data_IF_096714467882
#
_entry.id   IF_096714467882
#
_cell.length_a   1.000
_cell.length_b   1.000
_cell.length_c   1.000
_cell.angle_alpha   90.00
_cell.angle_beta   90.00
_cell.angle_gamma   90.00
#
_symmetry.space_group_name_H-M   'P 1'
#
loop_
_entity.id
_entity.type
_entity.pdbx_description
1 polymer ?
#
# COMPACT_ATOMS: atom_id res chain seq x y z
N UNK A 1 49.59 -12.05 9.57
CA UNK A 1 49.41 -12.70 8.51
C UNK A 1 47.85 -13.88 8.68
N UNK A 2 47.23 -14.87 9.80
CA UNK A 2 46.31 -15.81 10.09
C UNK A 2 44.76 -14.64 10.20
N UNK A 3 45.08 -13.34 10.76
CA UNK A 3 43.92 -12.55 10.95
C UNK A 3 43.85 -11.78 9.53
N UNK A 4 44.51 -11.52 8.69
CA UNK A 4 44.53 -11.34 7.17
C UNK A 4 43.57 -12.51 6.80
N UNK A 5 44.33 -13.47 6.87
CA UNK A 5 43.38 -14.40 5.62
C UNK A 5 42.53 -14.63 6.56
N UNK A 6 42.07 -14.96 7.96
CA UNK A 6 40.69 -15.65 8.20
C UNK A 6 39.58 -14.19 7.74
N UNK A 7 40.54 -12.74 7.65
CA UNK A 7 39.58 -12.34 6.84
C UNK A 7 38.95 -11.76 5.41
N UNK A 8 39.91 -12.56 4.91
CA UNK A 8 39.67 -12.62 3.88
C UNK A 8 38.46 -13.45 3.27
N UNK A 9 39.04 -14.97 3.66
CA UNK A 9 38.06 -15.52 3.92
C UNK A 9 36.22 -15.17 4.53
N UNK A 10 36.30 -14.75 5.19
CA UNK A 10 34.94 -14.35 5.59
C UNK A 10 34.20 -13.31 4.30
N UNK A 11 35.21 -12.37 3.83
CA UNK A 11 34.64 -11.33 2.89
C UNK A 11 34.48 -12.05 1.82
N UNK A 12 35.09 -12.90 1.17
CA UNK A 12 34.36 -14.05 0.49
C UNK A 12 33.63 -14.75 0.42
N UNK A 13 33.53 -15.89 1.26
CA UNK A 13 32.00 -16.13 1.78
C UNK A 13 31.01 -15.40 2.28
N UNK A 14 30.67 -13.84 2.17
CA UNK A 14 30.01 -12.90 2.65
C UNK A 14 29.40 -12.40 1.40
N UNK A 15 30.71 -12.26 0.48
CA UNK A 15 30.46 -12.12 -0.91
C UNK A 15 30.06 -13.52 -2.11
N UNK A 16 29.99 -14.49 -1.53
CA UNK A 16 29.19 -15.58 -2.33
C UNK A 16 28.16 -15.33 -1.66
N UNK A 17 27.77 -15.48 -0.54
CA UNK A 17 26.36 -15.59 0.06
C UNK A 17 24.90 -14.74 -0.54
N UNK A 18 25.64 -13.20 -0.21
CA UNK A 18 25.00 -12.44 -1.18
C UNK A 18 25.00 -12.62 -2.89
N UNK A 19 25.70 -13.27 -3.66
CA UNK A 19 26.00 -13.53 -4.80
C UNK A 19 24.72 -14.47 -5.53
N UNK A 20 23.76 -13.39 -6.42
CA UNK A 20 22.80 -14.50 -6.83
C UNK A 20 22.81 -14.26 -8.48
N UNK A 21 23.49 -15.34 -9.28
CA UNK A 21 23.73 -15.43 -10.45
C UNK A 21 22.42 -15.20 -11.34
N UNK A 22 22.22 -13.72 -11.63
CA UNK A 22 20.60 -13.44 -12.59
C UNK A 22 21.30 -13.60 -13.97
N UNK A 23 20.27 -14.12 -14.54
CA UNK A 23 20.24 -13.49 -16.12
C UNK A 23 20.95 -12.67 -16.64
N UNK A 24 21.92 -12.54 -17.60
CA UNK A 24 22.32 -11.54 -18.72
C UNK A 24 21.09 -10.50 -19.49
N UNK A 25 19.86 -11.00 -19.43
CA UNK A 25 18.97 -10.20 -20.01
C UNK A 25 18.18 -9.04 -18.98
N UNK A 26 18.80 -9.25 -17.84
CA UNK A 26 18.29 -8.15 -16.29
C UNK A 26 19.18 -6.97 -16.34
N UNK A 27 18.48 -5.85 -16.69
CA UNK A 27 19.31 -4.47 -17.41
C UNK A 27 20.44 -3.90 -15.88
N UNK A 28 19.45 -4.16 -14.60
CA UNK A 28 20.24 -3.85 -13.33
C UNK A 28 20.35 -4.67 -12.59
N UNK A 29 21.22 -5.89 -12.70
CA UNK A 29 21.36 -7.16 -11.94
C UNK A 29 21.86 -6.41 -10.19
N UNK A 30 22.77 -5.48 -9.89
CA UNK A 30 22.38 -5.26 -9.07
C UNK A 30 21.60 -4.48 -7.94
N UNK A 31 20.43 -3.89 -8.53
CA UNK A 31 19.36 -3.63 -7.64
C UNK A 31 18.62 -4.75 -7.17
N UNK A 32 18.76 -6.03 -7.96
CA UNK A 32 17.83 -7.19 -7.54
C UNK A 32 18.80 -7.77 -6.66
N UNK A 33 19.62 -7.70 -6.65
CA UNK A 33 21.06 -8.39 -5.49
C UNK A 33 20.86 -7.58 -4.68
N UNK A 34 20.88 -6.58 -4.36
CA UNK A 34 20.45 -5.46 -3.24
C UNK A 34 19.16 -5.80 -2.52
N UNK A 35 18.24 -6.47 -3.03
CA UNK A 35 16.79 -6.71 -2.61
C UNK A 35 16.83 -8.09 -2.19
N UNK A 36 17.53 -9.08 -3.12
CA UNK A 36 18.06 -10.27 -2.48
C UNK A 36 18.38 -10.16 -1.22
N UNK A 37 19.80 -9.41 -0.96
CA UNK A 37 20.44 -9.23 0.60
C UNK A 37 19.46 -9.03 1.42
N UNK A 38 18.72 -7.53 1.40
CA UNK A 38 18.05 -7.36 1.64
C UNK A 38 16.60 -8.59 2.69
N UNK A 39 16.37 -9.11 1.54
CA UNK A 39 15.46 -10.66 2.03
C UNK A 39 15.89 -11.62 2.85
N UNK A 40 17.24 -11.93 2.35
CA UNK A 40 18.16 -12.10 3.07
C UNK A 40 18.54 -12.48 4.12
N UNK A 41 19.03 -11.02 4.32
CA UNK A 41 19.07 -10.72 5.86
C UNK A 41 18.14 -10.58 6.90
N UNK A 42 16.40 -10.36 6.16
CA UNK A 42 15.15 -10.59 6.86
C UNK A 42 15.34 -12.28 7.10
N UNK A 43 15.18 -13.13 6.11
CA UNK A 43 15.10 -14.25 6.58
C UNK A 43 16.49 -15.27 7.67
N UNK A 44 17.57 -14.66 7.35
CA UNK A 44 18.79 -15.27 8.03
C UNK A 44 18.31 -15.33 9.55
N UNK A 45 17.66 -14.39 9.87
CA UNK A 45 17.30 -13.71 11.23
C UNK A 45 15.89 -14.43 11.52
N UNK A 46 14.90 -15.15 10.98
CA UNK A 46 13.88 -16.07 11.05
C UNK A 46 14.48 -17.20 11.71
N UNK A 47 15.63 -17.56 11.02
CA UNK A 47 16.18 -19.01 11.96
C UNK A 47 17.00 -19.45 12.83
N UNK A 48 17.66 -18.15 13.63
CA UNK A 48 18.27 -18.22 14.93
C UNK A 48 17.20 -16.84 15.42
N UNK A 49 16.44 -17.40 16.55
CA UNK A 49 16.40 -16.50 17.91
C UNK A 49 17.96 -17.07 18.11
N UNK A 50 18.43 -15.98 19.14
CA UNK A 50 19.44 -16.29 20.32
C UNK A 50 20.85 -15.36 20.40
N UNK A 51 20.87 -14.49 19.84
CA UNK A 51 22.04 -13.55 20.19
C UNK A 51 22.03 -11.73 21.05
N UNK A 52 21.24 -11.44 19.87
CA UNK A 52 20.65 -10.08 19.77
C UNK A 52 19.96 -9.97 20.63
N UNK A 53 18.55 -10.95 20.36
CA UNK A 53 17.18 -10.99 21.75
C UNK A 53 17.60 -11.36 22.56
N UNK A 54 18.84 -11.90 22.76
CA UNK A 54 19.06 -12.01 24.52
C UNK A 54 19.87 -11.47 24.87
N UNK A 55 20.07 -9.93 24.42
CA UNK A 55 21.30 -8.92 25.16
C UNK A 55 20.57 -7.68 25.39
N UNK A 56 18.68 -8.04 24.68
CA UNK A 56 17.99 -6.70 25.47
C UNK A 56 17.98 -5.68 24.42
N UNK A 57 18.73 -5.48 23.78
CA UNK A 57 19.26 -4.25 23.26
C UNK A 57 17.90 -2.84 22.30
N UNK A 58 17.10 -3.58 21.58
CA UNK A 58 16.44 -3.12 20.65
C UNK A 58 15.30 -3.87 20.40
N UNK A 59 14.00 -3.69 20.33
CA UNK A 59 13.27 -4.95 18.94
C UNK A 59 13.85 -4.19 18.06
N UNK A 60 14.12 -5.09 17.26
CA UNK A 60 15.50 -4.76 15.63
C UNK A 60 14.38 -4.26 14.47
N UNK A 61 13.44 -4.51 14.66
CA UNK A 61 12.70 -3.71 13.94
C UNK A 61 12.60 -2.13 14.07
N UNK A 62 12.51 -1.79 15.20
CA UNK A 62 12.67 -0.41 15.95
C UNK A 62 14.19 0.53 15.48
N UNK A 63 15.28 -0.43 15.61
CA UNK A 63 16.39 -0.16 14.79
C UNK A 63 16.15 -0.06 13.22
N UNK A 64 16.21 -0.68 12.75
CA UNK A 64 15.58 -0.91 11.48
C UNK A 64 14.63 0.44 10.85
N UNK A 65 13.95 0.80 11.33
CA UNK A 65 13.24 2.38 11.37
C UNK A 65 13.47 3.35 12.13
N UNK A 66 14.29 3.40 12.68
CA UNK A 66 15.00 4.32 13.40
C UNK A 66 16.03 4.73 12.24
N UNK A 67 16.97 4.16 11.64
CA UNK A 67 17.84 3.89 10.50
C UNK A 67 16.84 4.65 9.63
N UNK A 68 15.68 4.46 8.99
CA UNK A 68 15.42 4.29 7.62
C UNK A 68 14.72 5.87 7.80
N UNK A 69 14.57 6.26 8.68
CA UNK A 69 13.61 6.97 9.28
C UNK A 69 14.42 8.10 9.35
N UNK A 70 15.72 8.42 9.80
CA UNK A 70 16.79 9.07 9.59
C UNK A 70 17.46 10.03 8.35
N UNK A 71 17.48 8.24 7.40
CA UNK A 71 17.10 8.76 6.13
C UNK A 71 16.59 9.39 5.41
N UNK A 72 15.32 9.06 5.51
CA UNK A 72 14.32 9.12 4.47
C UNK A 72 13.16 9.98 4.83
N UNK A 73 12.75 9.80 6.40
CA UNK A 73 12.17 11.02 6.66
C UNK A 73 12.20 12.79 6.58
N UNK A 74 11.52 13.01 5.80
CA UNK A 74 11.17 14.42 5.20
C UNK A 74 10.08 15.16 5.50
N UNK A 75 10.36 16.16 5.70
CA UNK A 75 9.25 17.78 6.34
C UNK A 75 8.67 17.55 4.77
N UNK A 76 6.99 17.77 5.07
CA UNK A 76 6.48 18.15 3.65
C UNK A 76 6.68 19.44 3.51
N UNK A 77 7.59 19.45 1.91
CA UNK A 77 7.69 20.54 1.39
C UNK A 77 6.80 20.64 -0.01
N UNK A 78 6.14 22.28 0.12
CA UNK A 78 5.24 21.89 -1.04
C UNK A 78 6.40 22.58 -2.28
N UNK A 79 6.08 22.47 -3.80
CA UNK A 79 6.70 22.78 -5.08
C UNK A 79 6.00 23.62 -5.87
N UNK A 80 6.15 24.16 -6.56
CA UNK A 80 5.47 24.86 -7.93
C UNK A 80 4.42 24.05 -8.64
N UNK A 81 4.48 23.06 -8.84
CA UNK A 81 3.38 21.96 -8.89
C UNK A 81 2.18 21.32 -7.73
N UNK A 82 2.81 20.90 -7.07
CA UNK A 82 2.29 20.13 -5.75
C UNK A 82 2.01 21.06 -4.27
N UNK A 83 1.02 21.14 -3.78
CA UNK A 83 0.96 21.63 -2.31
C UNK A 83 0.83 20.52 -1.59
N UNK A 84 2.02 20.51 -0.45
CA UNK A 84 2.56 19.22 0.51
C UNK A 84 2.11 19.80 2.16
N UNK A 85 0.87 18.60 2.46
CA UNK A 85 0.85 19.07 4.21
C UNK A 85 0.56 17.73 4.89
N UNK A 86 0.85 17.83 6.05
CA UNK A 86 0.55 16.64 7.12
C UNK A 86 -0.77 17.09 7.62
N UNK A 87 -1.71 15.61 7.77
CA UNK A 87 -3.08 15.97 8.35
C UNK A 87 -3.34 14.54 8.87
N UNK A 88 -4.73 14.37 9.09
CA UNK A 88 -4.90 12.96 9.87
C UNK A 88 -6.47 13.17 9.02
N UNK A 89 -6.86 11.51 8.36
CA UNK A 89 -7.97 11.20 8.61
C UNK A 89 -8.47 9.86 9.41
N UNK A 90 -9.57 9.93 10.18
CA UNK A 90 -9.82 9.29 11.07
C UNK A 90 -9.07 8.80 12.17
N UNK A 91 -8.02 10.11 12.40
CA UNK A 91 -7.52 9.75 13.71
C UNK A 91 -5.91 9.38 13.44
N UNK A 92 -6.19 9.18 12.40
CA UNK A 92 -4.77 8.05 11.76
C UNK A 92 -4.05 9.57 10.68
N UNK A 93 -2.43 9.65 11.22
CA UNK A 93 -1.75 10.60 10.41
C UNK A 93 -1.49 10.26 9.15
N UNK A 94 -1.73 11.36 8.36
CA UNK A 94 -1.32 11.20 6.73
C UNK A 94 -0.96 11.94 6.38
N UNK A 95 -0.27 11.87 4.92
CA UNK A 95 0.83 12.93 4.12
C UNK A 95 -0.81 13.61 2.73
N UNK A 96 -0.61 14.70 2.79
CA UNK A 96 -1.70 15.09 1.59
C UNK A 96 -0.94 15.70 0.41
N UNK A 97 -1.11 15.21 -0.96
CA UNK A 97 -0.74 16.28 -1.72
C UNK A 97 -1.38 16.70 -2.96
N UNK A 98 -1.59 17.83 -2.94
CA UNK A 98 -2.48 18.01 -3.68
C UNK A 98 -2.10 18.80 -5.22
N UNK A 99 -2.44 18.99 -6.21
CA UNK A 99 -1.94 19.58 -7.54
C UNK A 99 -2.53 20.84 -7.23
N UNK A 100 -1.83 22.24 -7.54
CA UNK A 100 -2.05 23.05 -7.48
C UNK A 100 -2.91 23.64 -8.47
N UNK A 101 -2.41 23.13 -9.93
CA UNK A 101 -2.84 23.20 -11.20
C UNK A 101 -4.02 22.12 -11.42
N UNK A 102 -4.73 22.74 -12.62
CA UNK A 102 -5.68 21.47 -12.85
C UNK A 102 -7.34 21.55 -12.97
N UNK A 103 -8.23 20.54 -12.60
CA UNK A 103 -9.98 20.50 -12.63
C UNK A 103 -10.05 21.02 -11.42
N UNK A 104 -10.89 21.56 -10.98
CA UNK A 104 -11.73 22.32 -9.78
C UNK A 104 -12.08 20.93 -9.07
N UNK A 105 -12.54 19.89 -10.00
CA UNK A 105 -12.47 18.42 -9.11
C UNK A 105 -11.99 17.44 -9.47
N UNK A 106 -10.94 16.69 -8.75
CA UNK A 106 -9.23 16.48 -8.99
C UNK A 106 -10.40 14.76 -8.42
N UNK A 107 -9.58 13.87 -8.64
CA UNK A 107 -9.70 12.37 -8.67
C UNK A 107 -9.22 12.34 -7.16
N UNK A 108 -9.24 11.57 -6.85
CA UNK A 108 -8.97 11.29 -5.18
C UNK A 108 -8.16 9.82 -5.11
N UNK A 109 -6.56 9.89 -4.49
CA UNK A 109 -6.38 8.95 -4.49
C UNK A 109 -5.83 8.04 -2.91
N UNK A 110 -6.48 7.51 -2.32
CA UNK A 110 -5.71 6.95 -1.01
C UNK A 110 -4.41 6.14 -0.71
N UNK A 111 -3.28 6.15 -0.35
CA UNK A 111 -2.30 5.59 -0.34
C UNK A 111 -1.77 4.96 0.81
N UNK A 112 -1.80 3.64 0.99
CA UNK A 112 -0.79 2.79 1.97
C UNK A 112 0.43 2.42 1.18
N UNK A 113 1.86 2.75 2.40
CA UNK A 113 2.71 2.53 1.68
C UNK A 113 3.46 0.69 2.26
N UNK A 114 4.38 0.42 1.52
CA UNK A 114 4.79 -0.68 1.64
C UNK A 114 5.68 -1.19 2.94
N UNK A 115 6.12 -2.19 3.48
CA UNK A 115 7.27 -2.23 4.19
C UNK A 115 6.67 -3.51 5.50
N UNK A 116 5.99 -4.36 4.92
CA UNK A 116 5.69 -5.73 5.98
C UNK A 116 4.58 -5.59 7.11
N UNK A 117 4.32 -4.25 7.34
CA UNK A 117 3.64 -3.35 8.34
C UNK A 117 4.21 -3.26 9.78
N UNK A 118 5.63 -3.31 9.14
CA UNK A 118 6.44 -3.31 10.58
C UNK A 118 7.68 -2.16 9.75
N UNK A 119 7.56 -1.15 8.91
CA UNK A 119 8.42 -0.60 8.27
C UNK A 119 7.34 0.02 7.48
N UNK A 120 8.51 1.86 7.24
CA UNK A 120 7.49 2.61 5.81
C UNK A 120 7.22 3.89 7.10
N UNK A 121 6.86 4.89 6.25
CA UNK A 121 6.08 6.28 6.17
C UNK A 121 5.62 6.75 5.13
N UNK A 122 4.75 7.22 5.10
CA UNK A 122 4.58 8.58 4.40
C UNK A 122 5.06 9.56 4.21
N UNK A 123 5.96 9.71 5.28
CA UNK A 123 6.77 10.97 5.13
C UNK A 123 8.32 10.60 4.38
N UNK A 124 8.59 9.00 4.36
CA UNK A 124 9.81 8.93 3.56
C UNK A 124 9.87 9.10 1.92
N UNK A 125 11.04 10.01 1.82
CA UNK A 125 11.45 10.61 0.43
C UNK A 125 11.25 10.00 -0.53
N UNK A 126 11.44 8.77 -0.51
CA UNK A 126 10.56 7.49 -1.76
C UNK A 126 9.39 7.78 -2.43
N UNK A 127 8.36 7.65 -0.91
CA UNK A 127 7.16 7.69 -0.85
C UNK A 127 6.86 8.83 -1.56
N UNK A 128 7.39 9.97 -0.97
CA UNK A 128 6.84 11.60 -1.53
C UNK A 128 7.45 11.70 -2.80
N UNK A 129 7.85 11.15 -3.24
CA UNK A 129 8.68 11.20 -4.90
C UNK A 129 7.33 10.91 -5.05
N UNK A 130 7.37 9.30 -4.87
CA UNK A 130 5.63 8.71 -5.89
C UNK A 130 4.59 9.22 -5.75
N UNK A 131 4.18 10.05 -4.39
CA UNK A 131 3.39 10.40 -4.45
C UNK A 131 3.08 11.73 -4.97
N UNK A 132 4.09 12.62 -5.01
CA UNK A 132 4.43 13.68 -5.69
C UNK A 132 3.73 13.35 -7.46
N UNK A 133 4.95 12.72 -7.40
CA UNK A 133 4.80 11.89 -9.45
C UNK A 133 3.01 11.56 -9.82
N UNK A 134 2.64 10.96 -8.89
CA UNK A 134 1.21 10.66 -9.10
C UNK A 134 0.08 11.71 -8.95
N UNK A 135 0.29 12.70 -8.04
CA UNK A 135 -0.19 13.77 -7.75
C UNK A 135 -0.36 14.30 -9.34
N UNK A 136 0.99 14.48 -10.21
CA UNK A 136 1.19 15.64 -11.15
C UNK A 136 0.50 14.54 -12.03
N UNK A 137 1.08 13.60 -12.24
CA UNK A 137 0.33 12.26 -13.53
C UNK A 137 -0.98 12.47 -13.97
N UNK A 138 -1.89 12.49 -12.70
CA UNK A 138 -3.28 12.05 -12.24
C UNK A 138 -3.78 13.24 -12.59
N UNK A 139 -3.45 14.08 -12.49
CA UNK A 139 -4.47 15.63 -11.66
C UNK A 139 -5.06 15.03 -10.50
N UNK A 140 -4.25 14.56 -9.33
CA UNK A 140 -5.12 13.57 -8.24
C UNK A 140 -4.90 14.22 -6.99
N UNK A 141 -5.64 14.17 -6.08
CA UNK A 141 -5.25 14.44 -4.20
C UNK A 141 -4.84 13.30 -3.94
N UNK A 142 -3.18 12.70 -3.45
CA UNK A 142 -3.18 11.69 -3.22
C UNK A 142 -2.79 11.89 -1.62
N UNK A 143 -3.28 10.90 -0.61
CA UNK A 143 -3.23 10.96 0.95
C UNK A 143 -2.68 9.79 1.03
N UNK A 144 -1.33 9.98 1.80
CA UNK A 144 -0.53 8.70 2.06
C UNK A 144 -0.62 8.65 3.45
N UNK A 145 -1.40 7.58 3.80
CA UNK A 145 -1.89 7.01 5.55
C UNK A 145 -0.35 6.57 5.82
N UNK A 146 -0.54 7.12 7.13
CA UNK A 146 0.93 6.56 8.29
C UNK A 146 0.22 5.61 9.06
N UNK A 147 0.11 4.55 8.78
CA UNK A 147 -0.72 3.64 9.63
C UNK A 147 -0.03 2.87 10.66
N UNK A 148 -0.34 3.00 11.64
CA UNK A 148 0.57 1.87 12.50
C UNK A 148 1.42 0.91 12.59
N UNK A 149 2.68 0.54 13.13
CA UNK A 149 3.55 -0.32 12.57
C UNK A 149 3.72 -1.68 14.12
N UNK A 150 4.08 -2.37 13.25
CA UNK A 150 5.23 -3.34 14.45
C UNK A 150 5.77 -3.41 14.94
N UNK A 151 6.20 -3.35 15.76
CA UNK A 151 5.87 -4.96 17.14
C UNK A 151 4.46 -3.89 17.82
N UNK A 152 5.24 -2.26 17.93
CA UNK A 152 3.82 -1.42 18.84
C UNK A 152 2.22 -2.04 18.99
N UNK A 153 2.02 -1.91 17.09
CA UNK A 153 0.95 -2.36 16.65
C UNK A 153 0.79 -3.67 15.79
N UNK A 154 0.31 -4.89 16.13
CA UNK A 154 0.18 -5.94 15.45
C UNK A 154 -1.19 -6.00 14.71
N UNK A 155 -1.27 -7.22 13.72
CA UNK A 155 -2.66 -7.56 12.89
C UNK A 155 -3.35 -7.53 14.16
N UNK A 156 -4.91 -6.65 14.18
CA UNK A 156 -5.69 -6.15 13.13
C UNK A 156 -5.63 -4.60 13.22
N UNK A 157 -4.77 -4.11 13.50
CA UNK A 157 -4.46 -2.52 14.22
C UNK A 157 -3.97 -1.82 12.76
N UNK A 158 -3.03 -2.32 12.09
CA UNK A 158 -3.20 -1.78 10.56
C UNK A 158 -4.26 -0.99 10.20
N UNK A 159 -5.19 -2.73 9.81
CA UNK A 159 -6.11 -2.76 8.92
C UNK A 159 -7.38 -2.05 9.91
N UNK A 160 -7.63 -1.33 11.05
CA UNK A 160 -8.07 -0.56 11.70
C UNK A 160 -7.91 0.68 10.93
N UNK A 161 -6.62 0.82 11.31
CA UNK A 161 -6.25 2.47 10.57
C UNK A 161 -6.42 2.59 9.47
N UNK A 162 -6.42 1.84 8.62
CA UNK A 162 -6.73 1.39 6.59
C UNK A 162 -8.11 1.76 6.77
N UNK A 163 -9.14 1.37 7.59
CA UNK A 163 -10.98 1.63 7.22
C UNK A 163 -10.98 3.22 8.06
N UNK A 164 -10.43 2.87 8.88
CA UNK A 164 -10.80 4.46 9.35
C UNK A 164 -10.32 5.89 9.23
N UNK A 165 -9.62 5.68 8.47
CA UNK A 165 -8.49 6.88 7.25
C UNK A 165 -9.40 6.69 5.98
N UNK A 166 -9.95 5.56 5.53
CA UNK A 166 -10.41 5.39 4.59
C UNK A 166 -11.91 5.55 4.43
N UNK A 167 -12.79 5.82 5.51
CA UNK A 167 -14.45 5.69 5.67
C UNK A 167 -14.17 7.93 5.88
N UNK A 168 -12.46 7.86 6.42
CA UNK A 168 -13.01 9.64 6.33
C UNK A 168 -12.83 10.21 5.26
N UNK A 169 -11.75 9.45 4.49
CA UNK A 169 -11.40 9.68 2.92
C UNK A 169 -12.65 10.07 2.43
N UNK A 170 -13.81 9.14 2.53
CA UNK A 170 -15.00 9.38 1.78
C UNK A 170 -15.93 10.46 2.53
N UNK A 171 -15.66 10.81 3.45
CA UNK A 171 -16.43 11.74 4.15
C UNK A 171 -16.94 12.99 2.92
N UNK A 172 -17.93 13.77 2.81
CA UNK A 172 -18.40 14.96 2.14
C UNK A 172 -17.25 15.99 2.85
N UNK A 173 -17.23 16.06 3.94
CA UNK A 173 -16.63 17.03 4.68
C UNK A 173 -15.02 16.99 4.00
N UNK A 174 -14.15 16.12 4.06
CA UNK A 174 -13.15 15.96 3.21
C UNK A 174 -13.43 16.11 1.73
N UNK A 175 -13.40 15.19 1.03
CA UNK A 175 -14.30 15.33 -0.57
C UNK A 175 -14.23 16.97 -1.05
N UNK A 176 -14.81 17.66 -0.20
CA UNK A 176 -15.68 19.09 -0.17
C UNK A 176 -14.40 20.08 0.09
N UNK A 177 -13.36 19.65 1.19
CA UNK A 177 -12.15 20.23 1.52
C UNK A 177 -11.08 20.39 0.28
N UNK A 178 -10.97 18.94 -0.02
CA UNK A 178 -9.35 18.74 -1.04
C UNK A 178 -10.12 18.97 -2.22
N UNK A 179 -11.57 19.19 -2.97
CA UNK A 179 -12.13 19.03 -3.97
C UNK A 179 -11.98 18.32 -4.65
N UNK A 180 -12.07 16.56 -3.91
CA UNK A 180 -12.34 15.50 -4.44
C UNK A 180 -13.70 15.23 -4.80
N UNK A 181 -13.10 14.62 -6.69
CA UNK A 181 -15.05 14.08 -7.01
C UNK A 181 -14.99 12.85 -6.38
N UNK A 182 -16.17 12.46 -5.60
CA UNK A 182 -16.85 11.21 -4.83
C UNK A 182 -16.42 10.08 -6.07
N UNK A 183 -16.82 10.39 -7.50
CA UNK A 183 -17.03 9.60 -8.55
C UNK A 183 -15.79 8.87 -8.60
N UNK A 184 -14.56 9.88 -8.58
CA UNK A 184 -13.18 9.51 -9.63
C UNK A 184 -12.13 9.68 -7.78
N UNK A 185 -12.76 8.34 -7.13
CA UNK A 185 -12.43 8.11 -5.53
C UNK A 185 -11.59 6.44 -6.17
N UNK A 186 -9.83 6.23 -5.99
CA UNK A 186 -9.45 4.90 -5.46
C UNK A 186 -8.79 4.96 -4.21
N UNK A 187 -8.28 3.60 -4.38
CA UNK A 187 -7.47 2.97 -3.58
C UNK A 187 -5.89 2.38 -4.25
N UNK A 188 -4.91 2.58 -3.14
CA UNK A 188 -3.52 2.19 -3.98
C UNK A 188 -2.74 1.63 -2.74
N UNK A 189 -1.64 1.12 -2.94
CA UNK A 189 -0.35 0.70 -2.02
C UNK A 189 0.30 0.11 -3.18
N UNK A 190 1.37 -0.30 -2.30
CA UNK A 190 2.60 -1.33 -2.52
C UNK A 190 2.77 -2.52 -1.41
N UNK A 191 2.84 -3.68 -2.00
CA UNK A 191 3.83 -4.77 -0.84
C UNK A 191 2.66 -4.96 0.08
N UNK A 192 2.88 -4.31 1.28
CA UNK A 192 2.26 -4.90 2.37
C UNK A 192 0.89 -3.70 2.58
N UNK A 193 1.18 -2.72 1.94
CA UNK A 193 0.45 -1.75 2.03
C UNK A 193 -0.71 -2.01 0.67
N UNK A 194 -0.17 -2.84 -0.13
CA UNK A 194 -1.42 -2.95 -1.64
C UNK A 194 -2.10 -4.45 -1.11
N UNK A 195 -1.96 -5.07 0.07
CA UNK A 195 -2.72 -6.14 0.75
C UNK A 195 -3.70 -4.99 1.63
N UNK A 196 -3.11 -4.03 2.28
CA UNK A 196 -4.41 -3.06 3.17
C UNK A 196 -5.45 -2.72 2.00
N UNK A 197 -4.95 -2.12 0.87
CA UNK A 197 -5.55 -1.21 -0.22
C UNK A 197 -6.75 -2.61 -0.89
N UNK A 198 -6.54 -3.56 -0.77
CA UNK A 198 -7.19 -4.86 -1.38
C UNK A 198 -8.25 -5.16 -0.03
N UNK A 199 -7.81 -5.00 1.18
CA UNK A 199 -8.62 -5.37 2.10
C UNK A 199 -10.16 -4.30 2.15
N UNK A 200 -9.07 -3.31 2.29
CA UNK A 200 -10.52 -1.71 2.26
C UNK A 200 -11.15 -1.74 1.17
N UNK A 201 -11.05 -2.37 -0.05
CA UNK A 201 -11.77 -1.91 -1.44
C UNK A 201 -12.54 -3.35 -1.14
N UNK A 202 -12.04 -4.38 -0.69
CA UNK A 202 -13.50 -5.32 -0.74
C UNK A 202 -14.64 -4.73 0.67
N UNK A 203 -13.72 -4.57 2.02
CA UNK A 203 -14.86 -4.14 2.72
C UNK A 203 -16.00 -2.59 2.66
N UNK A 204 -15.23 -2.06 1.80
CA UNK A 204 -15.97 -0.73 1.30
C UNK A 204 -17.17 -1.31 0.48
N UNK A 205 -16.96 -2.11 -0.47
CA UNK A 205 -17.59 -3.05 -1.15
C UNK A 205 -18.40 -3.68 -0.91
N UNK A 206 -18.37 -4.08 0.55
CA UNK A 206 -19.47 -5.31 1.31
C UNK A 206 -20.83 -4.46 2.35
N UNK A 207 -20.05 -2.72 2.80
CA UNK A 207 -20.70 -2.29 3.11
C UNK A 207 -21.31 -1.12 2.67
N UNK A 208 -21.34 -1.27 1.31
CA UNK A 208 -22.47 -0.77 0.41
C UNK A 208 -23.45 -1.77 0.05
N UNK A 209 -23.35 -2.76 -0.12
CA UNK A 209 -23.96 -3.92 -0.31
C UNK A 209 -25.32 -4.23 0.99
N UNK A 210 -24.60 -4.02 2.19
CA UNK A 210 -25.10 -4.40 3.00
C UNK A 210 -26.46 -2.92 3.29
N UNK A 211 -25.73 -2.02 3.09
CA UNK A 211 -26.65 -1.07 3.21
C UNK A 211 -27.86 -0.76 2.16
N UNK A 212 -27.31 -1.05 0.87
CA UNK A 212 -28.61 -1.54 -0.13
C UNK A 212 -29.07 -2.67 0.33
N UNK A 213 -29.35 -3.63 1.30
CA UNK A 213 -29.72 -4.84 1.41
C UNK A 213 -30.84 -4.32 2.55
N UNK A 214 -29.80 -3.52 3.77
CA UNK A 214 -30.94 -3.16 5.04
C UNK A 214 -32.28 -1.99 4.59
N UNK A 215 -32.98 -2.42 3.53
CA UNK A 215 -34.12 -1.77 3.85
C UNK A 215 -35.33 -3.08 4.13
N UNK A 216 -35.66 -3.08 5.60
CA UNK A 216 -37.48 -3.03 5.38
C UNK A 216 -37.55 -3.39 6.78
N UNK A 217 -37.96 -2.21 7.53
CA UNK A 217 -39.48 -1.75 8.62
C UNK A 217 -40.15 -2.84 9.49
N UNK A 218 -40.09 -2.37 10.91
CA UNK A 218 -40.46 -3.08 12.09
C UNK A 218 -41.86 -4.18 11.63
N UNK A 219 -42.38 -4.90 12.68
CA UNK A 219 -43.03 -5.58 12.87
C UNK A 219 -43.93 -6.94 11.79
N UNK A 220 -44.20 -7.82 12.91
CA UNK A 220 -44.69 -9.43 12.70
C UNK A 220 -44.36 -10.09 12.04
N UNK A 221 -44.61 -11.14 12.43
CA UNK A 221 -44.21 -12.80 12.02
C UNK A 221 -44.90 -13.60 10.56
N UNK A 222 -44.12 -13.92 9.78
CA UNK A 222 -44.46 -14.94 9.42
C UNK A 222 -43.55 -15.55 7.98
N UNK A 223 -42.95 -16.88 8.29
CA UNK A 223 -42.20 -17.46 7.60
C UNK A 223 -42.96 -17.90 5.77
N UNK A 224 -42.59 -17.16 5.33
CA UNK A 224 -42.89 -18.09 3.92
C UNK A 224 -41.52 -18.52 2.65
N UNK A 225 -41.66 -19.40 2.90
CA UNK A 225 -40.33 -20.02 1.99
C UNK A 225 -41.39 -20.30 0.59
N UNK A 226 -40.31 -19.17 -0.26
CA UNK A 226 -40.14 -19.64 -1.93
C UNK A 226 -39.25 -19.96 -2.36
N UNK A 227 -39.23 -21.45 -2.86
CA UNK A 227 -38.08 -21.33 -4.11
C UNK A 227 -39.18 -21.85 -5.18
N UNK A 228 -38.47 -21.16 -6.50
CA UNK A 228 -38.44 -21.63 -7.92
C UNK A 228 -37.42 -20.04 -8.49
N UNK A 229 -36.80 -20.13 -9.16
CA UNK A 229 -36.16 -20.75 -10.52
C UNK A 229 -36.39 -19.65 -11.47
N UNK A 230 -35.32 -19.83 -12.97
CA UNK A 230 -35.65 -19.05 -13.85
C UNK A 230 -35.10 -18.24 -14.61
N UNK A 231 -34.46 -17.26 -15.68
CA UNK A 231 -34.00 -18.20 -16.49
C UNK A 231 -32.59 -17.34 -17.04
N UNK A 232 -31.91 -17.87 -17.65
CA UNK A 232 -30.59 -17.40 -18.98
C UNK A 232 -31.03 -17.46 -19.99
N UNK A 233 -30.22 -16.13 -20.86
CA UNK A 233 -30.27 -16.30 -22.14
C UNK A 233 -31.35 -14.72 -23.37
N UNK A 234 -30.32 -14.01 -23.91
CA UNK A 234 -30.30 -13.39 -25.02
C UNK A 234 -29.21 -12.83 -25.20
N UNK A 235 -28.39 -12.62 -26.28
CA UNK A 235 -28.02 -13.72 -27.50
C UNK A 235 -26.82 -13.41 -28.11
N UNK A 236 -26.17 -14.41 -28.62
CA UNK A 236 -25.14 -13.96 -29.67
C UNK A 236 -25.89 -13.62 -30.79
N UNK A 237 -25.27 -13.09 -32.14
CA UNK A 237 -25.38 -12.99 -32.96
C UNK A 237 -24.20 -12.43 -33.84
N UNK A 238 -23.01 -13.24 -34.46
CA UNK A 238 -22.49 -12.39 -35.74
C UNK A 238 -22.09 -13.97 -36.44
N UNK A 239 -22.76 -13.75 -37.68
CA UNK A 239 -22.58 -14.44 -38.75
C UNK A 239 -21.04 -14.22 -39.59
N UNK A 240 -20.63 -15.10 -39.46
CA UNK A 240 -19.47 -15.37 -40.47
C UNK A 240 -19.98 -15.79 -41.89
N UNK A 241 -19.95 -14.46 -42.99
CA UNK A 241 -20.00 -15.19 -44.28
C UNK A 241 -18.42 -14.91 -44.90
N UNK A 242 -18.17 -16.03 -45.41
CA UNK A 242 -17.27 -16.28 -45.95
C UNK A 242 -17.52 -16.85 -47.43
N UNK A 243 -16.37 -15.97 -48.59
CA UNK A 243 -17.25 -15.90 -49.81
C UNK A 243 -15.98 -14.62 -50.32
N UNK A 244 -14.98 -14.30 -51.00
CA UNK A 244 -14.38 -14.95 -52.15
C UNK A 244 -14.46 -14.34 -53.24
N UNK A 245 -12.79 -14.20 -53.50
CA UNK A 245 -12.33 -13.78 -54.50
C UNK A 245 -12.12 -11.58 -55.48
N UNK A 246 -10.89 -11.81 -55.48
CA UNK A 246 -10.49 -10.53 -56.41
C UNK A 246 -9.42 -9.85 -55.71
#
# INVERSE_FOLDING_TARGET
>A
MRLRLAGAVLLSAAAYYVYLPLPSGVSEPWKLMLLDIIIKIQNINQYKPDAAHSLGVCHRVHLLNQVVSWVEVIEARSCAAVHVTDSTLGGVPTRVFQPKEGKQLKRGVLYFHGGGWALGSGRMRSYDRLCRKMAEDLDAVIMSVDYRLAPEAVFPDQYHDALAASRAFLSSQVLERYGIDPHRVCVSGDSAGGNLAAAVAQEVENTHTHTHTHAHTHTHTHTHTHTSHLWCSAGQHYGKDERGFC
#
